data_IF_512916539110
#
_entry.id   IF_512916539110
#
_cell.length_a   1.000
_cell.length_b   1.000
_cell.length_c   1.000
_cell.angle_alpha   90.00
_cell.angle_beta   90.00
_cell.angle_gamma   90.00
#
_symmetry.space_group_name_H-M   'P 1'
#
loop_
_entity.id
_entity.type
_entity.pdbx_description
1 polymer ?
#
# COMPACT_ATOMS: atom_id res chain seq x y z
N UNK A 1 -24.90 -0.84 -19.23
CA UNK A 1 -24.70 -0.26 -17.98
C UNK A 1 -26.37 -0.30 -17.37
N UNK A 2 -27.02 0.31 -18.15
CA UNK A 2 -28.78 0.17 -17.44
C UNK A 2 -29.22 -0.89 -16.41
N UNK A 3 -29.22 -1.98 -17.74
CA UNK A 3 -29.48 -3.51 -16.89
C UNK A 3 -28.69 -3.84 -15.94
N UNK A 4 -27.34 -3.17 -15.52
CA UNK A 4 -26.26 -3.77 -14.61
C UNK A 4 -27.14 -3.14 -13.76
N UNK A 5 -27.14 -1.82 -13.30
CA UNK A 5 -27.23 -0.62 -12.61
C UNK A 5 -28.99 -1.10 -11.96
N UNK A 6 -29.61 -1.66 -12.55
CA UNK A 6 -31.21 -1.87 -11.93
C UNK A 6 -30.75 -2.84 -11.36
N UNK A 7 -30.20 -4.09 -11.51
CA UNK A 7 -29.77 -5.21 -10.77
C UNK A 7 -29.44 -4.72 -9.39
N UNK A 8 -28.11 -3.68 -9.67
CA UNK A 8 -27.81 -3.37 -8.24
C UNK A 8 -28.17 -2.29 -7.55
N UNK A 9 -29.13 -1.38 -8.16
CA UNK A 9 -30.36 -1.12 -7.24
C UNK A 9 -31.33 -1.98 -6.51
N UNK A 10 -30.91 -3.15 -6.79
CA UNK A 10 -32.36 -4.12 -6.40
C UNK A 10 -31.36 -5.60 -5.27
N UNK A 11 -30.11 -4.60 -4.97
CA UNK A 11 -29.07 -5.31 -4.29
C UNK A 11 -28.53 -6.48 -4.74
N UNK A 12 -28.91 -6.89 -6.38
CA UNK A 12 -27.65 -8.01 -6.34
C UNK A 12 -26.28 -7.66 -6.66
N UNK A 13 -25.74 -8.71 -6.66
CA UNK A 13 -24.15 -9.00 -6.82
C UNK A 13 -23.72 -8.85 -8.25
N UNK A 14 -22.70 -8.75 -8.38
CA UNK A 14 -22.16 -8.57 -9.38
C UNK A 14 -21.11 -9.95 -9.64
N UNK A 15 -21.12 -11.12 -10.68
CA UNK A 15 -20.22 -12.18 -10.80
C UNK A 15 -18.81 -12.15 -10.81
N UNK A 16 -17.53 -12.40 -10.65
CA UNK A 16 -16.60 -12.06 -10.82
C UNK A 16 -16.24 -11.46 -12.81
N UNK A 17 -16.50 -12.52 -13.20
CA UNK A 17 -16.03 -12.38 -14.51
C UNK A 17 -17.13 -10.64 -15.30
N UNK A 18 -18.03 -10.75 -14.35
CA UNK A 18 -19.51 -9.60 -14.83
C UNK A 18 -18.79 -8.17 -14.21
N UNK A 19 -17.82 -8.03 -13.27
CA UNK A 19 -17.03 -7.01 -12.61
C UNK A 19 -15.97 -6.47 -13.31
N UNK A 20 -15.15 -7.71 -13.85
CA UNK A 20 -14.26 -7.63 -14.65
C UNK A 20 -14.64 -7.14 -15.97
N UNK A 21 -15.46 -7.35 -16.54
CA UNK A 21 -15.84 -6.62 -17.64
C UNK A 21 -16.18 -5.26 -17.98
N UNK A 22 -17.10 -4.68 -16.91
CA UNK A 22 -17.02 -3.55 -16.52
C UNK A 22 -16.32 -2.61 -16.28
N UNK A 23 -15.39 -3.19 -15.98
CA UNK A 23 -14.29 -1.96 -15.33
C UNK A 23 -13.31 -1.95 -16.73
N UNK A 24 -13.29 -2.91 -17.52
CA UNK A 24 -12.50 -2.57 -18.71
C UNK A 24 -13.69 -1.97 -19.42
N UNK A 25 -15.16 -2.09 -19.98
CA UNK A 25 -15.70 -1.02 -20.56
C UNK A 25 -15.47 0.51 -19.84
N UNK A 26 -15.40 0.70 -18.45
CA UNK A 26 -15.00 1.51 -18.06
C UNK A 26 -13.83 2.36 -18.40
N UNK A 27 -12.68 1.86 -18.90
CA UNK A 27 -11.51 1.91 -19.52
C UNK A 27 -11.42 2.14 -20.23
N UNK A 28 -12.72 1.66 -21.56
CA UNK A 28 -12.57 1.77 -22.68
C UNK A 28 -13.02 3.08 -23.43
N UNK A 29 -14.69 3.58 -22.26
CA UNK A 29 -15.11 4.72 -22.52
C UNK A 29 -16.27 4.40 -23.06
N UNK A 30 -16.67 3.15 -22.60
CA UNK A 30 -17.83 2.54 -23.26
C UNK A 30 -18.98 3.25 -22.70
N UNK A 31 -19.41 3.88 -21.26
CA UNK A 31 -19.91 4.25 -20.45
C UNK A 31 -19.74 5.84 -20.05
N UNK A 32 -21.13 6.63 -20.08
CA UNK A 32 -21.05 8.08 -19.62
C UNK A 32 -20.56 8.43 -18.08
N UNK A 33 -20.34 9.29 -17.88
CA UNK A 33 -19.96 10.05 -16.19
C UNK A 33 -20.78 9.52 -15.03
N UNK A 34 -22.26 9.75 -15.81
CA UNK A 34 -23.33 9.19 -14.88
C UNK A 34 -23.32 7.59 -14.06
N UNK A 35 -23.52 7.01 -15.51
CA UNK A 35 -23.71 5.54 -15.58
C UNK A 35 -22.39 5.32 -14.29
N UNK A 36 -21.30 6.00 -14.18
CA UNK A 36 -19.73 5.28 -13.49
C UNK A 36 -20.33 6.19 -12.05
N UNK A 37 -20.96 7.23 -12.77
CA UNK A 37 -20.97 7.97 -10.87
C UNK A 37 -22.31 7.04 -10.32
N UNK A 38 -22.88 6.77 -10.67
CA UNK A 38 -24.47 5.48 -9.86
C UNK A 38 -23.35 4.32 -9.82
N UNK A 39 -22.47 3.62 -10.30
CA UNK A 39 -21.88 2.62 -10.28
C UNK A 39 -21.39 2.79 -8.95
N UNK A 40 -20.63 3.93 -8.56
CA UNK A 40 -19.94 4.41 -7.45
C UNK A 40 -20.50 4.18 -6.58
N UNK A 41 -21.52 4.94 -6.87
CA UNK A 41 -22.53 5.42 -5.51
C UNK A 41 -23.39 4.40 -5.07
N UNK A 42 -23.72 2.68 -5.45
CA UNK A 42 -23.89 1.59 -5.08
C UNK A 42 -22.97 1.10 -4.16
N UNK A 43 -21.68 1.22 -4.77
CA UNK A 43 -20.75 0.35 -3.65
C UNK A 43 -20.15 1.70 -2.73
N UNK A 44 -20.82 2.75 -2.30
CA UNK A 44 -20.63 3.92 -1.52
C UNK A 44 -21.98 3.35 -0.34
N UNK A 45 -23.18 2.82 -0.75
CA UNK A 45 -24.29 2.36 0.24
C UNK A 45 -24.02 0.92 0.36
N UNK A 46 -23.57 0.31 -0.40
CA UNK A 46 -23.50 -1.50 0.18
C UNK A 46 -22.05 -1.92 0.22
N UNK A 47 -21.77 -3.14 0.84
CA UNK A 47 -20.08 -3.45 0.95
C UNK A 47 -19.87 -4.38 -0.69
N UNK A 48 -18.67 -3.70 -1.13
CA UNK A 48 -18.29 -4.52 -2.16
C UNK A 48 -18.17 -6.24 -1.96
N UNK A 49 -18.35 -7.19 -2.47
CA UNK A 49 -18.12 -8.36 -2.21
C UNK A 49 -16.79 -8.84 -2.96
N UNK A 50 -16.44 -10.30 -2.59
CA UNK A 50 -15.21 -10.89 -2.71
C UNK A 50 -14.72 -10.96 -4.04
N UNK A 51 -15.83 -11.06 -4.43
CA UNK A 51 -16.43 -11.87 -6.40
C UNK A 51 -15.95 -9.96 -6.87
N UNK A 52 -17.08 -9.53 -6.73
CA UNK A 52 -16.62 -8.07 -7.07
C UNK A 52 -15.35 -7.43 -7.22
N UNK A 53 -14.88 -7.48 -5.86
CA UNK A 53 -13.30 -7.24 -5.90
C UNK A 53 -12.26 -7.73 -6.51
N UNK A 54 -12.14 -9.01 -6.54
CA UNK A 54 -11.55 -9.75 -7.18
C UNK A 54 -11.64 -9.42 -8.76
N UNK A 55 -12.80 -9.74 -9.75
CA UNK A 55 -13.19 -8.95 -10.88
C UNK A 55 -12.27 -7.62 -10.96
N UNK A 56 -12.77 -6.69 -10.32
CA UNK A 56 -12.10 -5.32 -10.55
C UNK A 56 -10.38 -5.18 -10.76
N UNK A 57 -10.13 -6.04 -9.60
CA UNK A 57 -8.56 -5.96 -9.35
C UNK A 57 -8.13 -6.83 -10.44
N UNK A 58 -8.38 -7.83 -11.20
CA UNK A 58 -8.46 -8.56 -12.68
C UNK A 58 -8.25 -7.70 -13.69
N UNK A 59 -9.15 -7.06 -13.78
CA UNK A 59 -9.39 -5.72 -14.99
C UNK A 59 -8.20 -5.48 -15.02
N UNK A 60 -8.08 -4.14 -13.79
CA UNK A 60 -6.56 -3.38 -13.72
C UNK A 60 -5.63 -4.11 -13.98
N UNK A 61 -5.18 -5.69 -13.19
CA UNK A 61 -4.03 -5.92 -13.71
C UNK A 61 -3.57 -6.66 -14.77
N UNK A 62 -5.14 -6.95 -15.74
CA UNK A 62 -4.81 -7.29 -17.49
C UNK A 62 -4.44 -5.69 -18.25
N UNK A 63 -5.40 -4.48 -17.65
CA UNK A 63 -5.04 -3.59 -18.70
C UNK A 63 -3.77 -2.88 -17.71
N UNK A 64 -2.50 -3.10 -16.95
CA UNK A 64 -1.58 -2.25 -16.49
C UNK A 64 -0.55 -2.58 -17.48
N UNK A 65 0.81 -1.51 -17.71
CA UNK A 65 1.77 -1.56 -18.25
C UNK A 65 2.86 -2.41 -17.59
N UNK A 66 2.81 -3.42 -18.01
CA UNK A 66 3.60 -4.77 -17.50
C UNK A 66 5.14 -4.30 -16.80
N UNK A 67 5.36 -5.44 -15.61
CA UNK A 67 6.77 -5.11 -15.11
C UNK A 67 6.72 -6.35 -14.44
N UNK A 68 8.02 -6.91 -14.84
CA UNK A 68 8.53 -8.15 -14.15
C UNK A 68 9.72 -8.34 -13.46
N UNK A 69 9.90 -8.23 -12.85
CA UNK A 69 10.93 -8.37 -11.65
C UNK A 69 10.41 -9.50 -10.65
N UNK A 70 10.17 -10.62 -10.79
CA UNK A 70 9.76 -11.58 -10.07
C UNK A 70 11.27 -12.26 -9.82
N UNK A 71 12.06 -12.34 -10.66
CA UNK A 71 13.17 -13.13 -10.21
C UNK A 71 13.54 -12.43 -8.89
N UNK A 72 13.44 -10.93 -8.49
CA UNK A 72 14.02 -10.40 -7.19
C UNK A 72 13.03 -10.88 -5.68
N UNK A 73 11.77 -11.77 -5.98
CA UNK A 73 10.90 -12.70 -4.97
C UNK A 73 10.63 -11.02 -4.14
N UNK A 74 9.91 -9.90 -4.49
CA UNK A 74 10.15 -8.94 -3.93
C UNK A 74 8.50 -8.77 -2.92
N UNK A 75 8.57 -8.08 -1.68
CA UNK A 75 7.70 -7.82 -1.34
C UNK A 75 7.07 -6.31 -1.55
N UNK A 76 5.91 -5.95 -1.61
CA UNK A 76 5.44 -4.68 -1.78
C UNK A 76 4.61 -4.91 -0.25
N UNK A 77 4.73 -2.96 0.65
CA UNK A 77 4.66 -2.74 1.86
C UNK A 77 3.36 -1.52 1.19
N UNK A 78 2.02 -1.72 1.78
CA UNK A 78 1.46 -0.83 1.57
C UNK A 78 0.09 -0.51 2.47
N UNK A 79 -0.79 0.65 3.16
CA UNK A 79 -1.81 0.97 3.46
C UNK A 79 -2.99 1.29 2.41
N UNK A 80 -4.25 1.39 2.59
CA UNK A 80 -5.19 1.44 1.72
C UNK A 80 -4.95 2.93 1.62
N UNK A 81 -4.26 3.67 2.38
CA UNK A 81 -4.69 4.93 2.67
C UNK A 81 -6.42 5.47 3.38
N UNK A 82 -6.64 6.66 3.78
CA UNK A 82 -7.88 7.09 3.53
C UNK A 82 -8.15 6.56 4.94
N UNK A 83 -8.38 6.11 5.95
CA UNK A 83 -8.47 5.85 7.38
C UNK A 83 -8.66 7.15 7.88
N UNK A 84 -8.33 8.48 7.83
CA UNK A 84 -9.03 10.00 8.18
C UNK A 84 -7.46 10.65 9.28
N UNK A 85 -6.45 9.58 9.50
CA UNK A 85 -5.59 10.05 10.18
C UNK A 85 -4.09 10.42 9.50
N UNK A 86 -3.85 11.82 10.06
CA UNK A 86 -2.54 12.28 9.45
C UNK A 86 -1.25 11.66 9.50
N UNK A 87 -1.53 10.57 9.66
CA UNK A 87 0.32 9.62 10.16
C UNK A 87 1.26 10.12 9.37
N UNK A 88 2.43 10.51 9.43
CA UNK A 88 3.71 10.24 8.75
C UNK A 88 4.10 8.98 8.17
N UNK A 89 4.66 8.91 6.95
CA UNK A 89 4.82 7.89 5.95
C UNK A 89 5.60 6.78 6.60
N UNK A 90 5.09 6.05 7.42
CA UNK A 90 5.20 4.71 7.99
C UNK A 90 5.47 3.53 6.99
N UNK A 91 4.71 3.21 6.46
CA UNK A 91 4.98 2.01 4.83
C UNK A 91 6.32 2.79 4.14
N UNK A 92 6.14 3.93 3.42
CA UNK A 92 7.61 4.03 2.75
C UNK A 92 8.82 3.93 3.99
N UNK A 93 8.69 4.12 4.87
CA UNK A 93 10.48 4.41 5.88
C UNK A 93 10.47 2.80 6.10
N UNK A 94 9.65 2.55 6.42
CA UNK A 94 9.45 0.72 6.28
C UNK A 94 9.99 0.16 5.29
N UNK A 95 9.61 0.04 3.64
CA UNK A 95 9.96 -0.11 2.41
C UNK A 95 11.81 0.16 2.56
N UNK A 96 12.86 1.33 3.16
CA UNK A 96 13.73 1.09 3.20
C UNK A 96 14.25 0.85 4.41
N UNK A 97 13.81 0.08 5.63
CA UNK A 97 14.35 -0.73 6.30
C UNK A 97 13.95 -2.07 5.93
N UNK A 98 13.28 -2.80 5.09
CA UNK A 98 12.71 -3.91 4.89
C UNK A 98 14.60 -3.79 4.04
N UNK A 99 14.45 -3.18 2.64
CA UNK A 99 15.25 -3.05 2.05
C UNK A 99 17.00 -3.13 2.24
N UNK A 100 17.00 -2.03 3.59
CA UNK A 100 18.25 -1.92 4.04
C UNK A 100 18.70 -3.34 5.20
N UNK A 101 17.64 -4.08 5.49
CA UNK A 101 17.87 -5.55 6.07
C UNK A 101 18.15 -6.60 5.23
N UNK A 102 18.17 -6.37 3.62
CA UNK A 102 19.00 -7.23 2.33
C UNK A 102 17.65 -7.59 1.43
N UNK A 103 16.30 -7.10 2.15
CA UNK A 103 15.14 -7.69 1.30
C UNK A 103 14.48 -7.10 0.00
N UNK A 104 14.34 -7.80 -0.55
CA UNK A 104 14.34 -6.94 -2.22
C UNK A 104 12.25 -6.07 -2.08
N UNK A 105 12.35 -5.06 -2.40
CA UNK A 105 10.95 -4.37 -2.17
C UNK A 105 10.67 -3.65 -3.09
N UNK A 106 8.96 -3.69 -3.59
CA UNK A 106 8.42 -3.13 -5.09
C UNK A 106 7.52 -2.37 -4.27
N UNK A 107 8.24 -0.95 -3.62
CA UNK A 107 7.25 0.16 -3.19
C UNK A 107 6.02 0.78 -4.48
N UNK A 108 4.86 -0.04 -4.30
CA UNK A 108 3.53 0.70 -5.33
C UNK A 108 2.92 2.05 -4.38
N UNK A 109 3.09 2.67 -5.21
CA UNK A 109 2.95 4.43 -4.21
C UNK A 109 2.34 5.34 -4.94
N UNK A 110 1.39 6.45 -4.50
CA UNK A 110 0.62 7.31 -5.24
C UNK A 110 0.96 8.50 -4.26
N UNK A 111 0.02 9.85 -4.95
CA UNK A 111 -0.32 10.65 -4.11
C UNK A 111 -0.77 10.74 -3.02
N UNK A 112 -1.20 11.32 -1.93
CA UNK A 112 -1.74 11.15 -1.17
C UNK A 112 -3.24 12.01 -1.75
N UNK A 113 -4.47 11.09 -1.26
CA UNK A 113 -5.98 11.19 -1.86
C UNK A 113 -6.73 12.82 -0.69
N UNK A 114 -5.88 12.23 0.23
CA UNK A 114 -6.75 13.19 1.62
C UNK A 114 -5.57 13.63 2.39
N UNK A 115 -4.59 13.40 2.31
CA UNK A 115 -3.44 13.80 3.31
C UNK A 115 -2.39 14.68 2.76
N UNK A 116 -1.45 15.30 3.10
CA UNK A 116 -0.57 16.42 2.36
C UNK A 116 0.89 15.35 1.43
N UNK A 117 0.94 14.35 2.53
CA UNK A 117 2.36 13.29 2.69
C UNK A 117 2.02 11.93 2.08
N UNK A 118 1.43 11.77 0.62
CA UNK A 118 0.82 10.73 0.00
C UNK A 118 3.00 9.79 -0.36
N UNK A 119 3.20 8.50 -0.32
CA UNK A 119 4.23 7.97 -0.60
C UNK A 119 4.60 8.62 -1.83
N UNK A 120 4.26 9.14 -2.75
CA UNK A 120 5.41 9.92 -4.11
C UNK A 120 5.39 11.64 -3.91
N UNK A 121 4.69 12.25 -2.73
CA UNK A 121 4.69 13.48 -2.44
C UNK A 121 5.85 13.28 -2.14
N UNK A 122 6.62 12.90 -0.77
CA UNK A 122 7.36 12.45 -0.14
C UNK A 122 9.22 12.36 -1.13
N UNK A 123 8.81 11.43 -1.75
CA UNK A 123 9.85 10.55 -2.93
C UNK A 123 10.05 12.28 -3.98
N UNK A 124 9.28 12.35 -4.18
CA UNK A 124 9.42 13.89 -5.52
C UNK A 124 9.62 15.00 -4.63
N UNK A 125 9.58 15.02 -3.07
CA UNK A 125 10.30 16.17 -2.62
C UNK A 125 11.78 15.84 -2.47
N UNK A 126 12.49 14.95 -2.50
CA UNK A 126 13.79 14.30 -2.28
C UNK A 126 14.15 14.14 -3.91
N UNK A 127 13.21 14.98 -4.53
CA UNK A 127 13.99 14.91 -6.44
C UNK A 127 14.02 13.66 -7.36
N UNK A 128 13.20 12.45 -6.47
CA UNK A 128 12.92 11.38 -6.77
C UNK A 128 12.16 11.44 -8.33
N UNK A 129 12.36 11.16 -9.63
CA UNK A 129 11.55 11.19 -10.94
C UNK A 129 11.54 9.64 -11.05
N UNK A 130 9.96 9.42 -11.14
CA UNK A 130 9.12 8.54 -11.02
C UNK A 130 9.36 7.92 -13.00
N UNK A 131 9.76 6.82 -12.95
CA UNK A 131 9.47 6.43 -14.23
C UNK A 131 9.41 4.42 -14.25
N UNK A 132 8.68 3.84 -15.73
CA UNK A 132 8.41 3.07 -16.17
C UNK A 132 9.50 2.29 -16.85
N UNK A 133 10.59 2.88 -16.87
CA UNK A 133 11.77 1.84 -17.62
C UNK A 133 11.85 0.77 -17.03
N UNK A 134 11.70 -0.10 -17.64
CA UNK A 134 12.32 -1.57 -16.46
C UNK A 134 13.62 -1.71 -16.32
N UNK A 135 14.66 -1.14 -17.35
CA UNK A 135 16.25 -1.49 -16.84
C UNK A 135 16.42 -0.58 -16.00
N UNK A 136 15.69 0.65 -15.56
CA UNK A 136 16.03 1.52 -14.56
C UNK A 136 15.84 0.76 -13.05
N UNK A 137 14.36 0.40 -13.50
CA UNK A 137 13.90 -0.42 -12.03
C UNK A 137 14.81 -1.55 -11.53
N UNK A 138 15.06 -2.36 -12.76
CA UNK A 138 16.19 -3.67 -12.50
C UNK A 138 17.51 -3.10 -11.64
N UNK A 139 17.74 -2.35 -12.47
CA UNK A 139 19.00 -1.53 -11.39
C UNK A 139 18.83 -0.98 -10.06
N UNK A 140 17.84 -0.17 -9.70
CA UNK A 140 17.11 0.36 -8.36
C UNK A 140 17.21 -1.32 -7.51
N UNK A 141 16.82 -2.31 -8.29
CA UNK A 141 16.43 -3.45 -6.97
C UNK A 141 18.00 -4.29 -7.05
N UNK A 142 18.87 -4.49 -8.30
CA UNK A 142 20.27 -4.66 -7.74
C UNK A 142 21.19 -3.98 -7.13
N UNK A 143 20.99 -2.63 -7.44
CA UNK A 143 21.92 -1.71 -6.30
C UNK A 143 21.53 -1.38 -4.73
N UNK A 144 20.29 -1.36 -4.59
CA UNK A 144 20.02 -0.75 -3.54
C UNK A 144 18.20 -1.68 -3.08
N UNK A 145 17.71 -2.94 -3.05
CA UNK A 145 17.08 -3.58 -3.23
C UNK A 145 15.52 -2.92 -2.99
N UNK A 146 15.39 -2.17 -3.67
CA UNK A 146 14.06 -1.61 -3.98
C UNK A 146 13.90 -0.52 -4.88
N UNK A 147 12.90 -1.19 -5.89
CA UNK A 147 12.34 -0.24 -6.88
C UNK A 147 10.72 0.97 -6.32
N UNK A 148 10.77 1.58 -6.73
CA UNK A 148 9.57 2.22 -6.42
C UNK A 148 8.54 2.61 -8.24
N UNK A 149 7.10 2.02 -7.59
CA UNK A 149 6.66 1.55 -9.00
C UNK A 149 5.48 3.44 -8.67
N UNK A 150 5.19 3.81 -9.44
CA UNK A 150 4.35 5.17 -9.28
C UNK A 150 3.17 4.95 -10.14
N UNK A 151 2.01 4.70 -9.36
CA UNK A 151 0.66 4.09 -9.75
C UNK A 151 0.09 4.37 -11.07
N UNK A 152 0.42 6.26 -11.45
CA UNK A 152 -0.18 6.76 -12.58
C UNK A 152 0.45 6.13 -13.70
N UNK A 153 1.62 5.53 -13.34
CA UNK A 153 2.78 5.58 -15.01
C UNK A 153 2.38 3.86 -15.06
N UNK A 154 1.89 2.89 -14.43
CA UNK A 154 1.53 1.57 -14.64
C UNK A 154 -0.06 1.20 -14.38
N UNK A 155 -1.24 2.26 -13.95
CA UNK A 155 -2.13 1.92 -14.42
C UNK A 155 -3.09 3.00 -14.76
N UNK A 156 -3.45 2.84 -16.63
CA UNK A 156 -4.08 3.88 -16.56
C UNK A 156 -5.13 3.41 -17.14
N UNK A 157 -5.87 2.67 -17.00
CA UNK A 157 -7.55 2.44 -17.02
C UNK A 157 -7.92 3.23 -15.59
N UNK A 158 -7.06 3.38 -14.27
CA UNK A 158 -7.56 4.35 -13.24
C UNK A 158 -7.65 5.49 -13.58
N UNK A 159 -7.03 6.03 -15.00
CA UNK A 159 -7.19 7.70 -15.33
C UNK A 159 -8.56 8.22 -15.60
N UNK A 160 -9.41 7.13 -16.20
CA UNK A 160 -10.87 7.05 -16.70
C UNK A 160 -12.28 7.51 -15.93
N UNK A 161 -11.62 7.09 -14.66
CA UNK A 161 -12.35 7.52 -13.46
C UNK A 161 -12.16 8.75 -12.71
N UNK A 162 -10.57 8.72 -12.94
CA UNK A 162 -10.27 10.21 -12.16
C UNK A 162 -11.29 11.30 -12.14
N UNK A 163 -11.42 11.79 -13.05
CA UNK A 163 -12.40 12.96 -12.96
C UNK A 163 -13.66 12.57 -11.93
N UNK A 164 -14.66 11.95 -12.44
CA UNK A 164 -15.09 11.13 -11.92
C UNK A 164 -15.20 11.25 -10.37
N UNK A 165 -14.08 10.54 -10.09
CA UNK A 165 -14.30 10.03 -8.36
C UNK A 165 -13.74 11.72 -8.06
N UNK A 166 -13.12 12.87 -8.34
CA UNK A 166 -12.55 14.23 -8.24
C UNK A 166 -13.99 14.94 -8.02
N UNK A 167 -14.81 14.82 -8.43
CA UNK A 167 -16.05 15.46 -9.07
C UNK A 167 -16.94 14.79 -7.81
N UNK A 168 -17.20 13.69 -7.61
CA UNK A 168 -17.92 13.14 -5.90
C UNK A 168 -17.53 13.95 -5.01
N UNK A 169 -16.12 13.75 -4.76
CA UNK A 169 -15.56 14.56 -3.48
C UNK A 169 -15.47 13.15 -2.64
N UNK A 170 -15.83 11.81 -2.85
CA UNK A 170 -16.34 11.11 -1.65
C UNK A 170 -15.11 9.81 -1.77
N UNK A 171 -14.84 9.19 -0.75
CA UNK A 171 -14.09 7.86 -0.49
C UNK A 171 -14.87 7.06 -1.23
N UNK A 172 -14.22 6.29 -2.64
CA UNK A 172 -15.15 4.72 -3.57
C UNK A 172 -13.99 3.85 -3.26
N UNK A 173 -14.98 3.00 -3.39
CA UNK A 173 -13.97 1.29 -3.70
C UNK A 173 -12.82 1.29 -4.43
N UNK A 174 -12.82 2.44 -5.51
CA UNK A 174 -11.25 2.35 -5.99
C UNK A 174 -10.12 2.32 -5.01
N UNK A 175 -10.54 3.25 -3.94
CA UNK A 175 -9.51 3.40 -3.07
C UNK A 175 -9.15 2.12 -2.34
N UNK A 176 -9.86 1.10 -2.13
CA UNK A 176 -9.22 -0.51 -1.88
C UNK A 176 -8.38 -1.15 -2.83
N UNK A 177 -8.69 -0.72 -4.32
CA UNK A 177 -7.88 -1.12 -5.54
C UNK A 177 -6.20 -0.98 -5.49
N UNK A 178 -6.02 -0.23 -5.06
CA UNK A 178 -4.79 0.54 -5.41
C UNK A 178 -3.99 -0.16 -4.67
N UNK A 179 -4.07 -0.97 -3.37
CA UNK A 179 -2.87 -2.00 -2.60
C UNK A 179 -2.79 -2.93 -3.36
N UNK A 180 -3.74 -3.45 -4.10
CA UNK A 180 -4.37 -5.01 -4.93
C UNK A 180 -3.75 -5.27 -6.37
N UNK A 181 -3.26 -3.78 -7.14
CA UNK A 181 -2.85 -3.79 -8.26
C UNK A 181 -1.52 -3.19 -8.48
N UNK A 182 -0.56 -3.82 -7.52
CA UNK A 182 1.23 -3.55 -8.03
C UNK A 182 1.63 -4.28 -9.14
N UNK A 183 2.04 -3.47 -10.43
CA UNK A 183 2.20 -4.22 -11.41
C UNK A 183 2.90 -5.44 -11.85
N UNK A 184 3.79 -5.51 -10.73
CA UNK A 184 5.14 -6.38 -10.63
C UNK A 184 4.15 -7.84 -10.35
N UNK A 185 2.79 -7.85 -9.17
CA UNK A 185 2.50 -8.71 -8.79
C UNK A 185 3.56 -9.36 -7.54
N UNK A 186 4.20 -8.36 -7.08
CA UNK A 186 4.99 -9.33 -5.84
C UNK A 186 4.91 -10.43 -5.06
N UNK A 187 5.41 -11.46 -4.93
CA UNK A 187 5.62 -12.68 -4.12
C UNK A 187 4.61 -12.15 -2.78
N UNK A 188 5.23 -11.25 -2.35
CA UNK A 188 4.83 -11.22 -0.91
C UNK A 188 4.30 -9.89 -0.43
N UNK A 189 3.40 -9.89 0.22
CA UNK A 189 2.61 -8.57 0.46
C UNK A 189 2.26 -7.81 1.99
N UNK A 190 2.54 -7.12 3.02
CA UNK A 190 2.20 -6.38 3.75
C UNK A 190 1.14 -5.41 3.67
N UNK A 191 0.34 -5.90 3.44
CA UNK A 191 -1.35 -5.02 3.41
C UNK A 191 -1.68 -4.53 4.97
N UNK A 192 -2.00 -3.04 4.80
CA UNK A 192 -2.45 -2.03 5.85
C UNK A 192 -3.93 -2.02 5.48
N UNK A 193 -5.08 -1.97 5.98
CA UNK A 193 -6.36 -1.75 6.05
C UNK A 193 -6.91 -0.80 7.28
N UNK A 194 -7.83 0.08 7.23
CA UNK A 194 -8.41 1.10 8.06
C UNK A 194 -9.73 0.32 9.02
N UNK A 195 -9.91 -0.79 8.37
CA UNK A 195 -11.30 -1.33 9.85
C UNK A 195 -11.19 -2.88 9.43
N UNK A 196 -11.43 -3.86 9.74
CA UNK A 196 -12.17 -5.34 9.90
C UNK A 196 -12.73 -5.95 8.76
N UNK A 197 -13.86 -5.10 8.32
CA UNK A 197 -14.62 -5.85 7.28
C UNK A 197 -13.36 -5.88 5.89
N UNK A 198 -12.81 -4.66 6.02
CA UNK A 198 -11.61 -4.99 4.69
C UNK A 198 -10.59 -5.71 5.23
N UNK A 199 -10.00 -6.02 6.17
CA UNK A 199 -9.14 -6.93 6.58
C UNK A 199 -9.82 -8.25 6.00
N UNK A 200 -10.90 -8.74 6.44
CA UNK A 200 -11.26 -9.81 5.83
C UNK A 200 -11.57 -10.11 4.12
N UNK A 201 -12.11 -8.36 3.57
CA UNK A 201 -12.03 -8.92 2.16
C UNK A 201 -10.93 -9.02 1.70
N UNK A 202 -9.57 -8.56 2.22
CA UNK A 202 -8.33 -8.59 1.51
C UNK A 202 -7.60 -9.99 1.74
N UNK A 203 -8.28 -10.44 2.96
CA UNK A 203 -7.93 -11.82 2.74
C UNK A 203 -8.13 -12.68 2.24
N UNK A 204 -9.86 -13.26 2.24
CA UNK A 204 -10.34 -13.78 1.14
C UNK A 204 -9.44 -13.64 0.01
N UNK A 205 -9.49 -12.02 -0.63
CA UNK A 205 -8.99 -12.05 -2.04
C UNK A 205 -7.61 -12.55 -2.32
N UNK A 206 -7.05 -12.69 -1.16
CA UNK A 206 -5.32 -13.16 -1.30
C UNK A 206 -5.24 -14.33 -1.35
N UNK A 207 -6.09 -15.21 -0.44
CA UNK A 207 -6.07 -16.82 -0.24
C UNK A 207 -6.06 -17.38 -1.64
N UNK A 208 -6.63 -16.71 -3.08
CA UNK A 208 -7.03 -17.23 -4.17
C UNK A 208 -5.52 -16.84 -4.61
N UNK A 209 -4.95 -15.99 -4.38
CA UNK A 209 -3.45 -15.40 -5.24
C UNK A 209 -2.18 -16.00 -5.57
N UNK A 210 -2.48 -17.15 -4.60
CA UNK A 210 -1.02 -17.44 -4.50
C UNK A 210 0.45 -16.76 -3.89
N UNK A 211 0.28 -15.80 -3.70
CA UNK A 211 0.78 -14.70 -3.37
C UNK A 211 0.75 -15.31 -1.27
N UNK A 212 1.77 -15.10 -1.16
CA UNK A 212 2.01 -14.61 0.38
C UNK A 212 1.91 -13.42 1.35
N UNK A 213 0.99 -13.58 2.38
CA UNK A 213 0.47 -12.18 2.88
C UNK A 213 0.59 -11.84 4.05
N UNK A 214 0.62 -10.97 4.30
CA UNK A 214 -0.22 -10.44 5.75
C UNK A 214 -1.24 -9.04 5.72
N UNK A 215 -2.03 -9.31 6.25
CA UNK A 215 -3.29 -7.98 6.00
C UNK A 215 -3.57 -7.39 7.66
N UNK A 216 -2.79 -6.29 7.56
CA UNK A 216 -2.84 -5.75 9.64
C UNK A 216 -4.10 -4.89 9.39
N UNK A 217 -4.19 -4.30 10.90
CA UNK A 217 -5.61 -3.30 11.21
C UNK A 217 -5.33 -2.67 12.58
N UNK A 218 -4.96 -1.96 13.25
CA UNK A 218 -5.08 -0.95 14.14
C UNK A 218 -6.46 -0.92 14.76
N UNK A 219 -7.18 -1.49 15.84
CA UNK A 219 -8.19 -1.42 15.96
C UNK A 219 -8.86 0.21 16.28
N UNK A 220 -8.21 1.14 16.63
CA UNK A 220 -8.72 2.53 16.48
C UNK A 220 -8.90 3.27 14.95
N UNK A 221 -8.47 2.04 13.99
CA UNK A 221 -8.78 2.73 12.65
C UNK A 221 -8.12 2.60 11.66
N UNK A 222 -6.12 2.86 11.70
CA UNK A 222 -5.07 2.83 11.39
C UNK A 222 -4.77 1.81 10.39
N UNK A 223 -4.60 2.29 9.02
CA UNK A 223 -3.92 1.08 8.41
C UNK A 223 -2.75 0.98 8.41
N UNK A 224 -2.32 0.95 8.83
CA UNK A 224 -0.58 0.60 9.44
C UNK A 224 -0.86 -0.11 10.97
N UNK A 225 0.13 -0.73 11.26
CA UNK A 225 0.87 -0.93 12.83
C UNK A 225 0.70 0.41 13.69
N UNK A 226 0.24 0.92 13.94
CA UNK A 226 0.34 2.25 14.64
C UNK A 226 0.93 2.51 16.01
N UNK A 227 0.61 1.25 16.64
CA UNK A 227 1.32 1.18 18.17
C UNK A 227 0.25 2.03 19.05
N UNK A 228 -0.50 2.67 18.59
CA UNK A 228 -1.66 3.45 19.39
C UNK A 228 -2.17 2.59 20.20
N UNK A 229 -2.96 1.47 19.29
CA UNK A 229 -3.64 0.61 20.08
C UNK A 229 -3.71 -0.78 19.84
N UNK A 230 -4.24 -1.93 20.45
CA UNK A 230 -3.98 -3.27 19.72
C UNK A 230 -4.41 -3.36 18.12
N UNK A 231 -3.70 -4.60 17.60
CA UNK A 231 -3.71 -4.47 16.15
C UNK A 231 -3.59 -6.08 15.48
N UNK A 232 -4.35 -6.13 14.90
CA UNK A 232 -5.18 -7.61 14.04
C UNK A 232 -4.44 -7.87 12.47
N UNK A 233 -3.41 -9.23 12.48
CA UNK A 233 -2.48 -9.51 11.59
C UNK A 233 -2.97 -10.77 11.50
N UNK A 234 -3.62 -10.89 9.98
CA UNK A 234 -3.98 -12.03 9.07
C UNK A 234 -3.06 -12.35 8.30
N UNK A 235 -3.10 -13.75 8.21
CA UNK A 235 -2.01 -14.27 7.89
C UNK A 235 -3.05 -15.51 6.73
N UNK A 236 -2.25 -16.29 6.12
CA UNK A 236 -2.65 -17.35 5.23
C UNK A 236 -3.20 -18.49 6.21
N UNK A 237 -2.45 -18.71 7.16
CA UNK A 237 -2.77 -20.36 8.65
C UNK A 237 -2.95 -19.55 9.53
N UNK A 238 -3.03 -18.38 10.12
CA UNK A 238 -3.43 -17.50 11.21
C UNK A 238 -3.77 -16.12 11.50
N UNK A 239 -4.91 -15.96 12.32
CA UNK A 239 -5.30 -14.74 12.57
C UNK A 239 -4.84 -14.38 14.02
N UNK A 240 -3.99 -13.74 14.11
CA UNK A 240 -3.81 -13.05 16.02
C UNK A 240 -3.91 -11.29 15.85
N UNK A 241 -4.25 -11.01 17.71
CA UNK A 241 -4.28 -10.19 17.93
C UNK A 241 -3.15 -9.68 18.61
N UNK A 242 -2.30 -8.40 18.52
CA UNK A 242 -1.05 -8.26 19.06
C UNK A 242 -1.48 -6.85 19.99
N UNK A 243 -0.70 -6.67 20.78
CA UNK A 243 -0.68 -5.19 21.45
C UNK A 243 0.76 -4.66 21.19
N UNK A 244 1.20 -3.67 21.32
CA UNK A 244 2.57 -3.13 21.42
C UNK A 244 3.06 -3.73 22.30
N UNK A 245 2.52 -4.10 23.57
CA UNK A 245 3.16 -4.79 25.09
C UNK A 245 4.02 -5.74 24.23
N UNK A 246 3.64 -6.70 23.71
CA UNK A 246 3.69 -7.93 23.24
C UNK A 246 5.16 -7.98 22.24
N UNK A 247 5.01 -6.89 21.63
CA UNK A 247 6.06 -6.81 20.82
C UNK A 247 7.40 -6.10 21.38
N UNK A 248 7.50 -5.61 22.99
CA UNK A 248 8.04 -4.76 23.88
C UNK A 248 8.11 -3.58 23.67
N UNK A 249 6.98 -3.03 23.20
CA UNK A 249 7.08 -1.49 22.78
C UNK A 249 5.77 -0.78 23.41
N UNK A 250 6.20 0.39 24.15
CA UNK A 250 4.74 1.28 24.75
C UNK A 250 3.77 1.56 23.96
N UNK A 251 2.35 1.83 24.10
CA UNK A 251 1.52 2.15 23.41
C UNK A 251 2.07 3.58 22.99
N UNK A 252 1.83 4.27 21.69
CA UNK A 252 2.38 5.59 20.96
C UNK A 252 0.19 6.67 21.61
N UNK A 253 1.13 7.71 20.96
CA UNK A 253 -0.53 8.25 20.87
C UNK A 253 -0.71 9.11 19.48
N UNK A 254 -1.78 9.67 19.05
CA UNK A 254 -2.13 9.60 17.83
C UNK A 254 -1.11 11.42 17.24
N UNK A 255 -1.31 12.21 18.19
CA UNK A 255 0.17 13.22 18.48
C UNK A 255 1.14 13.21 17.78
N UNK A 256 1.93 11.77 18.50
CA UNK A 256 3.45 11.10 18.09
C UNK A 256 3.46 10.61 16.71
N UNK A 257 2.77 10.29 15.93
CA UNK A 257 2.44 9.89 14.70
C UNK A 257 2.06 11.08 13.65
N UNK A 258 2.17 12.36 13.86
CA UNK A 258 1.79 13.18 13.32
C UNK A 258 2.74 13.22 12.31
N UNK A 259 1.68 13.08 11.05
CA UNK A 259 3.03 13.63 9.44
C UNK A 259 3.33 15.12 9.03
N UNK A 260 2.95 15.95 10.23
CA UNK A 260 2.71 17.32 9.42
C UNK A 260 1.58 17.84 8.55
N UNK A 261 1.98 19.46 8.50
CA UNK A 261 0.82 20.23 7.53
C UNK A 261 1.41 20.25 6.25
N UNK A 262 2.70 19.88 5.82
CA UNK A 262 3.36 20.37 4.80
C UNK A 262 4.26 19.03 4.03
N UNK A 263 4.18 18.64 2.91
CA UNK A 263 5.29 17.83 2.27
C UNK A 263 6.81 17.65 2.54
N UNK A 264 6.96 19.33 2.76
CA UNK A 264 8.16 20.13 3.37
C UNK A 264 8.69 18.94 4.87
N UNK A 265 7.55 19.20 5.34
CA UNK A 265 7.32 18.70 7.48
C UNK A 265 7.57 17.24 6.78
N UNK A 266 6.92 16.67 5.90
CA UNK A 266 6.63 15.33 6.09
C UNK A 266 7.48 14.58 5.68
N UNK A 267 8.36 15.11 4.64
CA UNK A 267 9.94 14.50 3.87
C UNK A 267 11.00 14.65 5.24
N UNK A 268 10.66 16.14 6.09
CA UNK A 268 12.23 16.20 7.51
C UNK A 268 11.37 15.14 7.99
N UNK A 269 10.26 14.66 8.91
CA UNK A 269 10.09 13.44 9.97
C UNK A 269 10.36 12.61 9.12
N UNK A 270 10.30 11.75 7.46
CA UNK A 270 11.34 10.91 7.00
C UNK A 270 12.52 10.79 7.27
N UNK A 271 13.03 11.85 7.08
CA UNK A 271 14.21 11.85 6.96
C UNK A 271 14.55 11.20 8.36
N UNK A 272 14.08 12.21 9.33
CA UNK A 272 14.76 11.91 10.52
C UNK A 272 14.54 10.36 11.52
N UNK A 273 13.42 9.87 10.56
CA UNK A 273 13.45 8.54 10.85
C UNK A 273 14.33 8.03 10.40
N UNK A 274 15.04 7.98 9.05
CA UNK A 274 15.86 7.27 8.38
C UNK A 274 17.14 7.54 8.98
N UNK A 275 17.24 8.78 9.59
CA UNK A 275 18.66 9.22 10.18
C UNK A 275 18.51 8.80 11.56
N UNK A 276 17.91 8.09 12.14
CA UNK A 276 17.82 7.78 13.61
C UNK A 276 17.34 9.31 14.56
N UNK A 277 17.48 10.05 14.37
CA UNK A 277 16.61 12.02 14.97
C UNK A 277 14.82 11.38 14.89
N UNK A 278 14.37 10.41 14.67
CA UNK A 278 12.88 10.59 14.90
C UNK A 278 12.64 10.34 16.33
N UNK A 279 11.45 10.47 17.02
CA UNK A 279 11.01 9.81 18.04
C UNK A 279 11.28 8.22 18.51
N UNK A 280 11.38 7.64 19.80
CA UNK A 280 10.59 6.37 19.74
C UNK A 280 9.41 5.92 19.17
N UNK A 281 8.40 6.55 19.64
CA UNK A 281 7.43 6.38 18.69
C UNK A 281 7.28 6.16 17.35
N UNK A 282 8.08 7.02 16.71
CA UNK A 282 7.78 7.28 15.39
C UNK A 282 8.57 6.26 14.74
N UNK A 283 10.00 5.70 15.37
CA UNK A 283 10.78 4.93 15.17
C UNK A 283 10.27 3.27 15.28
N UNK A 284 9.55 2.69 16.36
CA UNK A 284 9.31 1.80 16.91
C UNK A 284 7.95 1.59 16.02
N UNK A 285 6.82 2.73 15.68
CA UNK A 285 6.25 2.27 14.68
C UNK A 285 6.77 1.19 13.04
N UNK A 286 7.83 2.36 12.65
CA UNK A 286 8.48 2.20 11.39
C UNK A 286 8.71 0.12 11.87
N UNK A 287 9.70 -0.12 12.72
CA UNK A 287 10.66 -1.58 13.28
C UNK A 287 9.20 -2.52 13.39
N UNK A 288 8.23 -2.17 14.01
CA UNK A 288 6.79 -2.84 13.65
C UNK A 288 6.22 -3.26 12.20
N UNK A 289 5.97 -2.20 11.80
CA UNK A 289 5.58 -2.52 10.47
C UNK A 289 6.61 -3.05 9.42
N UNK A 290 7.86 -2.96 9.44
CA UNK A 290 9.45 -3.49 9.03
C UNK A 290 9.29 -5.07 9.68
N UNK A 291 9.01 -5.28 10.98
CA UNK A 291 9.50 -6.64 11.49
C UNK A 291 8.28 -7.51 10.65
N UNK A 292 6.76 -7.19 10.52
CA UNK A 292 5.42 -8.07 10.06
C UNK A 292 6.35 -7.98 8.94
N UNK A 293 6.77 -7.47 7.99
CA UNK A 293 7.02 -7.60 6.22
C UNK A 293 7.90 -8.61 6.40
N UNK A 294 9.17 -8.41 7.32
CA UNK A 294 9.96 -10.00 7.09
C UNK A 294 9.63 -11.09 7.56
N UNK A 295 8.56 -10.83 8.38
CA UNK A 295 8.04 -12.28 8.52
C UNK A 295 7.24 -12.79 7.99
N UNK A 296 6.60 -11.74 7.00
CA UNK A 296 5.73 -12.49 5.64
C UNK A 296 6.72 -13.23 4.43
N UNK A 297 7.95 -12.65 4.49
CA UNK A 297 9.08 -12.85 3.45
C UNK A 297 9.54 -14.53 4.28
N UNK A 298 9.87 -14.48 5.53
CA UNK A 298 10.44 -15.44 6.52
C UNK A 298 9.58 -15.65 7.70
N UNK A 299 8.79 -16.87 6.72
CA UNK A 299 7.54 -17.24 8.47
C UNK A 299 8.34 -17.95 8.76
N UNK A 300 9.37 -18.75 8.89
CA UNK A 300 9.48 -19.60 10.15
C UNK A 300 10.61 -18.98 11.44
N UNK A 301 10.85 -17.51 11.02
CA UNK A 301 11.00 -16.37 11.92
C UNK A 301 10.27 -16.21 13.10
N UNK A 302 10.71 -15.89 13.85
CA UNK A 302 9.48 -15.74 15.44
C UNK A 302 9.52 -14.07 15.17
N UNK A 303 8.67 -13.68 15.56
CA UNK A 303 8.79 -12.20 15.24
C UNK A 303 9.52 -10.94 16.01
N UNK A 304 10.13 -11.13 17.35
CA UNK A 304 11.29 -11.45 17.72
C UNK A 304 12.46 -10.68 16.96
N UNK A 305 12.79 -12.04 16.47
CA UNK A 305 13.80 -12.26 15.43
C UNK A 305 13.63 -10.75 14.02
N UNK A 306 12.36 -10.72 13.63
CA UNK A 306 11.99 -9.68 12.80
C UNK A 306 12.43 -8.59 13.22
N UNK A 307 12.22 -8.36 14.23
CA UNK A 307 12.31 -6.88 15.26
C UNK A 307 13.56 -6.81 15.32
N UNK A 308 14.44 -7.78 15.38
CA UNK A 308 15.57 -7.18 15.92
C UNK A 308 16.47 -7.17 14.47
N UNK A 309 16.12 -7.22 13.39
CA UNK A 309 16.54 -7.33 11.75
C UNK A 309 15.76 -5.71 11.30
N UNK A 310 15.00 -5.47 11.68
CA UNK A 310 14.43 -4.17 11.31
C UNK A 310 15.05 -3.42 12.33
N UNK A 311 15.17 -3.57 13.20
CA UNK A 311 16.07 -2.58 14.42
C UNK A 311 17.25 -2.51 13.95
N UNK A 312 18.21 -3.60 13.64
CA UNK A 312 19.51 -3.34 13.05
C UNK A 312 19.80 -2.48 11.83
N UNK A 313 18.76 -2.73 10.96
CA UNK A 313 18.62 -2.10 9.44
C UNK A 313 18.52 -0.19 9.94
N UNK A 314 17.50 0.08 10.80
CA UNK A 314 17.14 0.50 10.82
C UNK A 314 18.56 1.70 11.39
N UNK A 315 18.77 1.18 12.78
CA UNK A 315 20.05 1.91 13.90
C UNK A 315 21.50 2.18 13.11
N UNK A 316 21.53 0.88 12.09
CA UNK A 316 23.20 0.98 11.43
C UNK A 316 23.52 1.66 10.57
N UNK A 317 22.23 2.59 10.14
CA UNK A 317 21.85 3.39 8.65
C UNK A 317 22.24 2.73 7.77
N UNK A 318 22.27 1.31 7.53
CA UNK A 318 21.67 0.56 6.63
C UNK A 318 20.50 0.91 5.56
N UNK A 319 19.15 1.31 6.43
CA UNK A 319 18.39 2.04 5.98
C UNK A 319 18.28 2.83 5.16
N UNK A 320 19.30 3.94 5.59
CA UNK A 320 19.82 5.50 5.22
C UNK A 320 20.62 5.10 3.92
N UNK A 321 21.31 4.52 4.02
CA UNK A 321 22.38 3.86 2.54
C UNK A 321 21.47 3.75 1.60
N UNK A 322 20.55 2.43 2.01
CA UNK A 322 19.79 2.06 0.83
C UNK A 322 18.83 3.59 0.52
N UNK A 323 18.46 4.23 0.90
CA UNK A 323 17.72 5.61 0.76
C UNK A 323 18.56 6.58 -0.16
N UNK A 324 19.28 7.04 0.45
CA UNK A 324 20.53 7.34 -0.54
C UNK A 324 20.98 7.29 -2.10
N UNK A 325 21.36 5.67 -1.71
CA UNK A 325 21.71 4.96 -3.42
C UNK A 325 20.61 5.11 -3.70
N UNK A 326 19.03 4.96 -4.09
CA UNK A 326 17.76 4.99 -4.39
C UNK A 326 17.44 6.25 -4.76
N UNK A 327 18.08 7.46 -4.13
CA UNK A 327 17.62 8.95 -4.51
C UNK A 327 18.65 9.01 -5.68
N UNK A 328 19.69 8.73 -5.65
CA UNK A 328 21.27 9.17 -6.46
C UNK A 328 20.85 8.35 -8.05
N UNK A 329 20.26 6.89 -7.88
CA UNK A 329 20.03 6.14 -8.58
C UNK A 329 18.92 7.05 -10.07
N UNK A 330 17.41 7.42 -9.29
CA UNK A 330 16.44 7.97 -9.59
C UNK A 330 16.41 9.89 -9.40
N UNK A 331 17.17 10.58 -8.99
CA UNK A 331 17.52 11.84 -9.74
C UNK A 331 18.04 12.01 -10.89
N UNK A 332 18.63 11.35 -11.20
CA UNK A 332 19.15 11.99 -12.91
C UNK A 332 18.54 11.19 -14.14
N UNK A 333 17.70 11.49 -13.99
CA UNK A 333 16.70 11.67 -15.44
C UNK A 333 17.58 12.04 -16.37
N UNK A 334 18.91 11.90 -17.05
CA UNK A 334 19.83 12.10 -18.32
C UNK A 334 19.08 11.30 -19.68
#
# INVERSE_FOLDING_TARGET
MNDILYRLFEHQYLGRDEARTILQNIAEGKYNDSQIASLITVYLMRNISVEELAGFREALLEMRVPVDLSEFKPIDIVGTGGDGKNTFNISTASCFVVAGAGYNVVKHGNYGATSVSGASNVMEQHGVKFTADIDRLRRSMESCHIAYLHAPLFNPALKAVAPIRKSLGVRSFFNMLGPLVNPVMPTYQLLGVYNLPLLRLYSYTYQESGTRFAVVHSLDGYDEISLTAEFKVAMPEKEKLYTPEMLGFSRTTEAELDGGETVAEAARIFDDVLNNRATPAQKNCVIANSAFAIQVICPEKRISECLEEAQEALESGKALQTFNTFISLNDKLQ
#
